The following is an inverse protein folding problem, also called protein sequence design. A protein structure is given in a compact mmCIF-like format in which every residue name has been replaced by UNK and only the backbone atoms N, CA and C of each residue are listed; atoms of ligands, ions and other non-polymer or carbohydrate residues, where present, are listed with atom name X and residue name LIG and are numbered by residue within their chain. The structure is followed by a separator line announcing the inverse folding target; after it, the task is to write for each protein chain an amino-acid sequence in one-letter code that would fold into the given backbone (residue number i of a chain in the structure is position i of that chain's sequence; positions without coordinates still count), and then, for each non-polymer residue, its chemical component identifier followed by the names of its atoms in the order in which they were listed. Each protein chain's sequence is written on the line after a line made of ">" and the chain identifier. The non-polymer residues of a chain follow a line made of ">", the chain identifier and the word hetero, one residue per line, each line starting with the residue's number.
data_IF_361881115446
#
_entry.id   IF_361881115446
#
_cell.length_a   1.000
_cell.length_b   1.000
_cell.length_c   1.000
_cell.angle_alpha   90.00
_cell.angle_beta   90.00
_cell.angle_gamma   90.00
#
_symmetry.space_group_name_H-M   'P 1'
#
loop_
_entity.id
_entity.type
_entity.pdbx_description
1 polymer ?
#
# COMPACT_ATOMS: atom_id res chain seq x y z
N UNK A 1 9.74 -13.24 -20.16
CA UNK A 1 10.18 -11.81 -20.09
C UNK A 1 10.57 -11.49 -18.62
N UNK A 2 11.76 -11.08 -18.12
CA UNK A 2 11.35 -10.08 -16.71
C UNK A 2 11.53 -8.58 -17.27
N UNK A 3 10.88 -8.06 -16.26
CA UNK A 3 10.61 -7.05 -16.11
C UNK A 3 11.16 -6.30 -14.93
N UNK A 4 11.82 -5.18 -15.27
CA UNK A 4 12.43 -4.70 -13.51
C UNK A 4 12.07 -3.89 -13.23
N UNK A 5 10.92 -3.53 -13.68
CA UNK A 5 9.86 -2.23 -12.68
C UNK A 5 8.51 -2.49 -13.13
N UNK A 6 7.55 -2.09 -11.98
CA UNK A 6 5.91 -1.64 -12.46
C UNK A 6 5.35 -1.24 -13.60
N UNK A 7 6.30 0.11 -13.76
CA UNK A 7 6.13 0.57 -14.75
C UNK A 7 6.18 0.47 -16.20
N UNK A 8 7.16 -0.39 -16.26
CA UNK A 8 7.78 -1.36 -17.40
C UNK A 8 6.79 -2.46 -17.47
N UNK A 9 5.87 -3.06 -16.97
CA UNK A 9 4.86 -3.75 -16.91
C UNK A 9 3.58 -2.79 -17.25
N UNK A 10 3.01 -1.72 -16.77
CA UNK A 10 2.06 -1.26 -17.46
C UNK A 10 2.36 -0.55 -18.92
N UNK A 11 3.84 -0.18 -19.03
CA UNK A 11 3.92 -0.22 -20.77
C UNK A 11 4.05 -1.30 -21.81
N UNK A 12 4.46 -2.36 -20.99
CA UNK A 12 3.75 -3.53 -21.99
C UNK A 12 2.64 -3.48 -21.93
N UNK A 13 1.71 -3.07 -21.16
CA UNK A 13 0.22 -3.53 -21.12
C UNK A 13 -0.62 -2.56 -22.37
N UNK A 14 0.16 -1.28 -22.15
CA UNK A 14 -0.40 -0.43 -22.77
C UNK A 14 -0.23 -0.71 -24.40
N UNK A 15 0.90 -1.19 -24.72
CA UNK A 15 1.53 -1.11 -25.60
C UNK A 15 0.84 -2.42 -26.13
N UNK A 16 0.23 -3.54 -25.93
CA UNK A 16 -0.47 -4.86 -26.19
C UNK A 16 0.90 -6.31 -26.12
N UNK A 17 1.87 -5.55 -25.69
CA UNK A 17 2.31 -7.13 -25.22
C UNK A 17 2.45 -7.96 -24.26
N UNK A 18 1.64 -7.17 -23.18
CA UNK A 18 1.01 -8.17 -22.17
C UNK A 18 -0.82 -7.72 -22.29
N UNK A 19 -1.11 -8.99 -21.56
CA UNK A 19 -2.87 -8.72 -21.54
C UNK A 19 -3.26 -7.98 -20.19
N UNK A 20 -2.40 -8.47 -19.19
CA UNK A 20 -2.20 -8.01 -17.73
C UNK A 20 -1.21 -8.21 -16.73
N UNK A 21 -1.05 -7.52 -15.57
CA UNK A 21 -0.36 -7.73 -14.51
C UNK A 21 -0.51 -8.02 -13.52
N UNK A 22 0.12 -8.53 -12.49
CA UNK A 22 -0.41 -8.48 -10.82
C UNK A 22 0.76 -7.55 -10.05
N UNK A 23 0.04 -7.16 -9.43
CA UNK A 23 0.62 -5.84 -9.19
C UNK A 23 -0.20 -5.42 -7.57
N UNK A 24 0.38 -5.00 -6.34
CA UNK A 24 -0.09 -4.56 -5.27
C UNK A 24 -1.21 -3.78 -5.70
N UNK A 25 -2.22 -3.91 -4.87
CA UNK A 25 -3.86 -3.30 -4.90
C UNK A 25 -3.55 -1.75 -4.96
N UNK A 26 -3.01 -0.96 -3.80
CA UNK A 26 -2.93 0.60 -3.89
C UNK A 26 -1.84 0.71 -5.38
N UNK A 27 -0.89 0.21 -5.45
CA UNK A 27 0.04 0.65 -6.83
C UNK A 27 -1.15 0.14 -7.68
N UNK A 28 -2.04 -1.02 -8.19
CA UNK A 28 -3.06 -1.12 -9.13
C UNK A 28 -3.75 0.48 -9.39
N UNK A 29 -4.50 0.63 -8.48
CA UNK A 29 -5.27 1.63 -7.96
C UNK A 29 -4.66 3.04 -9.03
N UNK A 30 -3.23 3.59 -8.36
CA UNK A 30 -2.64 4.31 -8.95
C UNK A 30 -2.41 4.23 -10.32
N UNK A 31 -1.58 3.36 -10.85
CA UNK A 31 -1.27 3.24 -11.83
C UNK A 31 -2.49 3.59 -12.75
N UNK A 32 -4.03 3.09 -12.44
CA UNK A 32 -4.91 3.16 -13.45
C UNK A 32 -5.39 4.92 -13.20
N UNK A 33 -5.35 5.74 -12.07
CA UNK A 33 -5.68 7.12 -11.99
C UNK A 33 -5.10 7.81 -13.53
N UNK A 34 -3.40 7.07 -13.45
CA UNK A 34 -2.59 8.13 -14.35
C UNK A 34 -2.54 7.52 -15.64
N UNK A 35 -3.36 6.38 -16.02
CA UNK A 35 -3.51 6.28 -17.74
C UNK A 35 -4.82 5.68 -17.74
N UNK A 36 -5.32 6.30 -18.35
CA UNK A 36 -6.80 6.01 -18.94
C UNK A 36 -6.40 5.11 -19.96
N UNK A 37 -7.94 4.34 -19.89
CA UNK A 37 -7.89 3.05 -20.78
C UNK A 37 -7.67 1.69 -19.65
N UNK A 38 -7.04 1.46 -18.47
CA UNK A 38 -6.60 0.45 -18.12
C UNK A 38 -7.42 0.64 -16.60
N UNK A 39 -7.77 -0.77 -16.71
CA UNK A 39 -8.95 -1.18 -15.03
C UNK A 39 -7.94 -2.23 -14.46
N UNK A 40 -8.49 -2.15 -13.43
CA UNK A 40 -7.89 -3.56 -12.32
C UNK A 40 -9.39 -4.17 -11.49
N UNK A 41 -8.70 -5.37 -10.95
CA UNK A 41 -9.47 -6.39 -10.12
C UNK A 41 -8.62 -6.83 -8.77
N UNK A 42 -9.23 -6.32 -7.88
CA UNK A 42 -8.48 -7.15 -6.91
C UNK A 42 -8.77 -8.42 -6.57
N UNK A 43 -7.82 -9.26 -6.59
CA UNK A 43 -7.97 -10.55 -5.97
C UNK A 43 -7.98 -10.75 -4.35
N UNK A 44 -8.89 -11.26 -4.10
CA UNK A 44 -9.57 -11.17 -2.63
C UNK A 44 -8.28 -12.19 -1.97
N UNK A 45 -7.58 -11.53 -0.79
CA UNK A 45 -6.55 -12.36 -0.02
C UNK A 45 -6.79 -11.80 1.20
N UNK A 46 -6.56 -12.88 2.33
CA UNK A 46 -6.65 -12.89 3.60
C UNK A 46 -5.21 -11.65 3.85
N UNK A 47 -5.41 -10.44 4.34
CA UNK A 47 -4.18 -9.61 5.02
C UNK A 47 -3.39 -10.33 5.71
N UNK A 48 -2.23 -10.45 6.05
CA UNK A 48 -1.49 -11.07 7.06
C UNK A 48 -0.87 -9.73 7.56
N UNK A 49 0.44 -10.28 8.64
CA UNK A 49 1.46 -8.97 9.37
C UNK A 49 2.44 -9.38 8.45
N UNK A 50 2.82 -10.31 7.32
CA UNK A 50 3.74 -10.10 6.45
C UNK A 50 3.23 -9.01 5.23
N UNK A 51 2.29 -8.50 5.27
CA UNK A 51 1.94 -7.66 4.09
C UNK A 51 1.29 -6.29 4.02
N UNK A 52 1.93 -6.23 5.61
CA UNK A 52 2.06 -4.78 6.33
C UNK A 52 3.18 -3.91 6.25
N UNK A 53 3.03 -2.37 5.54
CA UNK A 53 4.30 -1.87 5.85
C UNK A 53 4.61 -1.24 7.08
N UNK A 54 6.76 -1.40 7.54
CA UNK A 54 7.04 -0.86 8.37
C UNK A 54 8.54 -0.23 7.92
N UNK A 55 8.95 0.69 9.04
CA UNK A 55 10.19 1.61 8.93
C UNK A 55 11.12 0.54 9.76
N UNK A 56 12.03 0.42 8.70
CA UNK A 56 13.04 -0.23 9.37
C UNK A 56 14.33 0.72 9.64
N UNK A 57 14.99 0.18 10.58
CA UNK A 57 15.58 1.07 11.46
C UNK A 57 17.03 0.25 11.76
N UNK A 58 18.34 0.67 11.66
CA UNK A 58 19.56 0.10 12.08
C UNK A 58 19.15 -0.76 13.42
N UNK A 59 19.65 -2.33 13.65
CA UNK A 59 19.50 -2.81 14.93
C UNK A 59 20.33 -1.54 15.90
N UNK A 60 19.64 -1.77 17.09
CA UNK A 60 20.08 -0.82 18.03
C UNK A 60 20.43 0.40 17.89
N UNK A 61 19.50 1.07 16.45
CA UNK A 61 18.75 2.78 16.83
C UNK A 61 18.82 3.27 18.54
N UNK A 62 19.17 3.77 18.66
CA UNK A 62 18.31 4.69 20.08
C UNK A 62 16.92 5.48 19.49
N UNK A 63 16.32 5.52 18.77
CA UNK A 63 15.30 6.09 18.26
C UNK A 63 13.81 4.98 17.91
N UNK A 64 13.93 4.17 17.67
CA UNK A 64 12.81 3.11 17.97
C UNK A 64 11.73 3.20 18.17
N UNK A 65 11.84 3.58 19.77
CA UNK A 65 10.78 3.95 20.50
C UNK A 65 9.82 5.25 20.23
N UNK A 66 10.96 6.06 19.87
CA UNK A 66 10.51 7.42 19.84
C UNK A 66 9.26 6.96 18.22
N UNK A 67 10.05 6.38 17.32
CA UNK A 67 9.49 6.49 16.27
C UNK A 67 7.90 5.89 15.94
N UNK A 68 8.04 4.42 16.83
CA UNK A 68 6.75 3.98 17.33
C UNK A 68 5.60 4.65 17.86
N UNK A 69 6.38 5.54 19.21
CA UNK A 69 5.62 6.30 19.78
C UNK A 69 4.96 7.36 18.74
N UNK A 70 5.30 7.74 18.14
CA UNK A 70 4.95 9.27 17.12
C UNK A 70 3.88 8.65 16.38
N UNK A 71 4.22 7.04 15.49
CA UNK A 71 3.63 6.45 14.62
C UNK A 71 1.90 6.19 15.68
N UNK A 72 1.76 5.91 16.37
CA UNK A 72 0.48 5.39 17.76
C UNK A 72 0.07 7.01 17.76
N UNK A 73 0.90 8.07 18.15
CA UNK A 73 -0.11 9.34 18.15
C UNK A 73 -0.86 9.54 16.61
N UNK A 74 0.27 9.87 15.77
CA UNK A 74 -0.37 9.86 14.41
C UNK A 74 -1.95 8.65 14.35
N UNK A 75 -1.80 7.72 14.52
CA UNK A 75 -3.26 6.74 14.71
C UNK A 75 -4.09 7.27 15.84
N UNK A 76 -4.02 8.14 16.81
CA UNK A 76 -4.78 8.34 17.72
C UNK A 76 -5.66 9.70 17.21
N UNK A 77 -4.72 10.65 17.14
CA UNK A 77 -4.86 12.12 16.98
C UNK A 77 -5.48 12.04 15.42
N UNK A 78 -5.36 11.03 14.45
CA UNK A 78 -6.09 11.15 12.93
C UNK A 78 -5.61 11.38 12.19
N UNK A 79 -3.86 12.20 12.41
CA UNK A 79 -3.25 12.95 11.12
C UNK A 79 -2.59 11.38 10.20
N UNK A 80 -2.67 9.89 10.70
CA UNK A 80 -1.97 9.26 9.93
C UNK A 80 -3.13 8.82 8.93
N UNK A 81 -4.95 8.73 9.14
CA UNK A 81 -5.94 8.82 8.53
C UNK A 81 -6.14 9.93 7.37
N UNK A 82 -5.59 10.95 7.59
CA UNK A 82 -5.52 12.07 7.12
C UNK A 82 -4.36 11.77 5.99
N UNK A 83 -3.94 11.93 5.88
CA UNK A 83 -2.45 11.11 4.95
C UNK A 83 -3.11 10.04 4.03
N UNK A 84 -3.38 9.25 4.06
CA UNK A 84 -3.95 7.86 3.62
C UNK A 84 -5.34 8.56 2.74
N UNK A 85 -6.15 8.97 3.32
CA UNK A 85 -7.48 9.92 2.31
C UNK A 85 -6.61 10.05 1.76
N UNK A 86 -5.76 11.34 1.74
CA UNK A 86 -5.12 12.22 1.00
C UNK A 86 -4.30 11.76 -0.70
N UNK A 87 -3.51 10.07 -0.20
CA UNK A 87 -2.97 9.49 -1.22
C UNK A 87 -3.40 8.15 -1.96
N UNK A 88 -4.28 8.19 -0.89
CA UNK A 88 -4.74 6.99 -1.42
C UNK A 88 -6.60 6.68 -1.82
N UNK A 89 -7.18 7.67 -1.59
CA UNK A 89 -8.53 8.51 -1.40
C UNK A 89 -9.55 7.49 0.14
N UNK A 90 -11.00 7.78 0.15
CA UNK A 90 -11.37 7.23 0.98
C UNK A 90 -11.86 6.12 1.25
N UNK A 91 -12.27 5.58 -0.08
CA UNK A 91 -12.37 3.92 -0.02
C UNK A 91 -11.17 3.00 0.28
N UNK A 92 -9.94 3.16 -0.52
CA UNK A 92 -8.84 2.03 -0.18
C UNK A 92 -8.62 2.55 1.54
N UNK A 93 -8.78 4.12 2.27
CA UNK A 93 -8.30 4.08 3.39
C UNK A 93 -9.39 3.40 4.37
N UNK A 94 -10.49 3.25 3.95
CA UNK A 94 -11.47 2.85 4.89
C UNK A 94 -11.48 1.01 4.49
N UNK A 95 -10.97 0.76 3.70
CA UNK A 95 -10.61 -1.28 3.02
C UNK A 95 -9.54 -1.10 4.35
N UNK A 96 -8.69 -0.58 4.08
CA UNK A 96 -7.12 -0.63 4.72
C UNK A 96 -7.38 -0.60 6.25
N UNK A 97 -8.20 0.18 7.20
CA UNK A 97 -8.60 0.41 8.19
C UNK A 97 -9.58 -0.72 9.08
N UNK A 98 -10.44 -0.99 8.02
CA UNK A 98 -10.98 -2.52 8.57
C UNK A 98 -10.26 -3.88 8.20
N UNK A 99 -9.33 -3.86 7.35
CA UNK A 99 -8.62 -5.09 7.40
C UNK A 99 -7.26 -5.41 8.96
N UNK A 100 -6.88 -3.64 8.94
CA UNK A 100 -5.85 -3.70 10.33
C UNK A 100 -6.38 -4.00 11.56
N UNK A 101 -7.95 -3.85 11.48
CA UNK A 101 -8.47 -3.77 12.84
C UNK A 101 -8.95 -4.86 13.50
N UNK A 102 -8.68 -6.08 12.69
CA UNK A 102 -8.52 -7.34 13.51
C UNK A 102 -7.16 -7.99 13.45
N UNK A 103 -6.41 -7.66 13.08
CA UNK A 103 -4.80 -8.08 12.85
C UNK A 103 -4.27 -7.77 14.42
N UNK A 104 -3.83 -8.32 14.92
CA UNK A 104 -2.72 -8.16 16.29
C UNK A 104 -1.61 -7.10 15.67
N UNK A 105 -2.00 -6.54 15.62
CA UNK A 105 -0.21 -5.68 15.02
C UNK A 105 0.23 -4.73 16.08
N UNK A 106 1.00 -5.73 16.78
CA UNK A 106 1.80 -5.07 18.02
C UNK A 106 1.19 -4.67 19.39
N UNK A 107 0.60 -5.74 20.13
CA UNK A 107 0.85 -5.25 21.58
C UNK A 107 2.31 -5.07 21.71
#
# INVERSE_FOLDING_TARGET
>A
MELDSTPLVIQEILNGRCDAGIFDATQATEFCKENEGLTYTIIPSDITLGDTFAIAVPKGAGYLDDINTILDEMKEDGSMHDIFVKWLGEDATAQYEASIADLEIAK
#
